data_IF_036371052577
#
_entry.id   IF_036371052577
#
_cell.length_a   1.000
_cell.length_b   1.000
_cell.length_c   1.000
_cell.angle_alpha   90.00
_cell.angle_beta   90.00
_cell.angle_gamma   90.00
#
_symmetry.space_group_name_H-M   'P 1'
#
loop_
_entity.id
_entity.type
_entity.pdbx_description
1 polymer ?
#
# COMPACT_ATOMS: atom_id res chain seq x y z
N UNK A 1 0.21 -15.29 13.89
CA UNK A 1 1.08 -16.27 14.00
C UNK A 1 2.26 -15.73 14.76
N UNK A 2 3.16 -15.96 15.19
CA UNK A 2 3.86 -16.23 16.29
C UNK A 2 5.42 -16.27 15.31
N UNK A 3 5.91 -15.40 14.95
CA UNK A 3 7.01 -15.24 14.26
C UNK A 3 8.62 -15.79 15.25
N UNK A 4 8.25 -15.49 16.02
CA UNK A 4 9.67 -15.62 17.41
C UNK A 4 9.35 -17.13 18.09
N UNK A 5 8.47 -17.79 17.74
CA UNK A 5 8.84 -19.51 18.30
C UNK A 5 9.32 -19.81 18.27
N UNK A 6 9.94 -20.51 19.27
CA UNK A 6 11.49 -21.19 19.52
C UNK A 6 11.22 -22.73 18.74
N UNK A 7 9.36 -23.51 18.37
CA UNK A 7 9.19 -24.44 18.81
C UNK A 7 8.96 -25.37 17.15
N UNK A 8 8.74 -24.21 16.02
CA UNK A 8 8.55 -24.70 14.94
C UNK A 8 8.79 -23.47 13.65
N UNK A 9 9.30 -23.95 12.60
CA UNK A 9 9.96 -22.85 11.27
C UNK A 9 8.08 -22.25 11.31
N UNK A 10 7.83 -20.82 11.65
CA UNK A 10 7.13 -20.52 11.15
C UNK A 10 6.38 -19.79 9.69
N UNK A 11 7.13 -20.12 8.70
CA UNK A 11 7.03 -19.95 7.48
C UNK A 11 6.47 -21.58 7.09
N UNK A 12 6.67 -22.67 7.78
CA UNK A 12 5.72 -23.89 7.42
C UNK A 12 4.28 -23.66 7.66
N UNK A 13 4.53 -23.46 9.33
CA UNK A 13 3.11 -22.96 9.68
C UNK A 13 2.67 -22.14 9.02
N UNK A 14 3.08 -20.65 8.43
CA UNK A 14 2.54 -20.24 7.77
C UNK A 14 1.54 -20.91 6.49
N UNK A 15 2.40 -21.50 5.79
CA UNK A 15 2.15 -22.56 4.60
C UNK A 15 1.14 -23.28 4.90
N UNK A 16 1.30 -24.10 5.66
CA UNK A 16 0.42 -25.18 6.51
C UNK A 16 -1.48 -24.47 6.51
N UNK A 17 -1.50 -23.18 6.89
CA UNK A 17 -2.68 -22.61 7.03
C UNK A 17 -3.59 -22.31 6.13
N UNK A 18 -2.32 -21.51 4.98
CA UNK A 18 -2.80 -20.95 3.44
C UNK A 18 -3.48 -22.35 2.90
N UNK A 19 -2.54 -23.88 2.97
CA UNK A 19 -3.35 -24.56 2.52
C UNK A 19 -4.71 -25.35 2.74
N UNK A 20 -4.77 -25.30 4.12
CA UNK A 20 -6.18 -25.13 5.02
C UNK A 20 -7.23 -24.23 4.26
N UNK A 21 -6.80 -22.86 4.10
CA UNK A 21 -7.95 -21.67 3.91
C UNK A 21 -6.59 -20.75 3.27
N UNK A 22 -6.58 -20.78 1.59
CA UNK A 22 -6.18 -19.98 1.36
C UNK A 22 -6.39 -18.81 1.26
N UNK A 23 -7.84 -18.43 1.60
CA UNK A 23 -7.86 -17.16 1.96
C UNK A 23 -8.38 -16.43 3.39
N UNK A 24 -7.10 -17.19 4.26
CA UNK A 24 -7.38 -17.04 5.72
C UNK A 24 -6.27 -15.51 5.85
N UNK A 25 -6.63 -14.26 5.83
CA UNK A 25 -5.92 -13.44 6.54
C UNK A 25 -5.19 -13.65 7.78
N UNK A 26 -3.82 -13.79 7.68
CA UNK A 26 -3.04 -14.38 8.13
C UNK A 26 -2.31 -12.83 8.96
N UNK A 27 -2.08 -12.26 9.93
CA UNK A 27 -0.96 -11.92 10.54
C UNK A 27 0.57 -12.33 11.12
N UNK A 28 1.19 -11.84 11.03
CA UNK A 28 2.48 -12.26 11.82
C UNK A 28 2.94 -11.27 12.71
N UNK A 29 2.88 -11.90 13.92
CA UNK A 29 3.46 -11.23 15.05
C UNK A 29 4.88 -11.44 15.59
N UNK A 30 5.89 -10.68 15.91
CA UNK A 30 7.08 -10.67 16.30
C UNK A 30 8.15 -9.16 16.99
N UNK A 31 9.02 -9.78 17.49
CA UNK A 31 10.27 -8.74 18.37
C UNK A 31 10.68 -8.16 17.07
N UNK A 32 10.94 -6.92 16.23
CA UNK A 32 11.97 -6.50 15.65
C UNK A 32 13.57 -6.95 15.69
N UNK A 33 13.55 -8.00 15.85
CA UNK A 33 14.94 -8.44 15.20
C UNK A 33 15.24 -8.51 14.14
N UNK A 34 16.50 -8.78 13.86
CA UNK A 34 17.01 -8.90 11.99
C UNK A 34 16.59 -10.07 11.64
N UNK A 35 16.54 -11.06 12.36
CA UNK A 35 16.09 -12.31 12.11
C UNK A 35 14.56 -12.51 11.90
N UNK A 36 13.95 -11.99 12.86
CA UNK A 36 12.26 -11.64 12.77
C UNK A 36 11.70 -11.12 11.42
N UNK A 37 12.45 -9.53 11.09
CA UNK A 37 11.94 -8.87 10.41
C UNK A 37 12.18 -9.77 8.68
N UNK A 38 13.54 -10.40 8.57
CA UNK A 38 14.00 -11.39 7.58
C UNK A 38 12.49 -12.56 6.89
N UNK A 39 12.20 -13.06 8.59
CA UNK A 39 11.35 -13.84 8.27
C UNK A 39 10.02 -13.94 8.19
N UNK A 40 9.73 -12.51 8.48
CA UNK A 40 8.35 -11.77 8.28
C UNK A 40 7.94 -11.51 6.35
N UNK A 41 9.03 -10.87 5.98
CA UNK A 41 9.06 -10.73 4.72
C UNK A 41 9.45 -11.30 4.08
N UNK A 42 9.60 -12.75 4.27
CA UNK A 42 9.63 -14.05 3.37
C UNK A 42 8.44 -14.60 3.82
N UNK A 43 7.91 -14.28 5.01
CA UNK A 43 6.24 -14.74 5.15
C UNK A 43 5.40 -13.80 4.21
N UNK A 44 5.77 -12.52 4.12
CA UNK A 44 4.76 -12.19 2.96
C UNK A 44 4.63 -12.19 1.70
N UNK A 45 5.98 -12.87 1.15
CA UNK A 45 6.16 -13.76 -0.44
C UNK A 45 5.02 -14.83 -0.54
N UNK A 46 5.14 -15.13 0.97
CA UNK A 46 4.35 -16.46 1.01
C UNK A 46 2.76 -16.25 1.25
N UNK A 47 2.18 -15.07 1.37
CA UNK A 47 0.68 -15.12 1.55
C UNK A 47 0.47 -14.01 2.90
N UNK A 48 1.71 -14.04 4.03
CA UNK A 48 1.09 -13.22 4.80
C UNK A 48 0.77 -11.71 4.66
N UNK A 49 -0.60 -11.60 5.24
CA UNK A 49 -1.71 -10.54 5.35
C UNK A 49 -0.62 -9.67 5.81
N UNK A 50 0.00 -9.27 6.75
CA UNK A 50 0.38 -7.97 7.67
C UNK A 50 1.27 -8.45 9.09
N UNK A 51 2.22 -7.75 9.26
CA UNK A 51 2.49 -7.86 10.52
C UNK A 51 2.54 -6.76 11.35
N UNK A 52 2.28 -7.04 12.31
CA UNK A 52 2.54 -6.28 14.05
C UNK A 52 3.54 -6.52 14.64
N UNK A 53 4.22 -6.06 15.24
CA UNK A 53 5.30 -5.48 16.36
C UNK A 53 4.43 -6.07 17.74
N UNK A 54 5.44 -7.26 18.03
CA UNK A 54 5.26 -7.51 19.51
C UNK A 54 5.91 -6.48 20.75
N UNK A 55 5.43 -6.52 21.77
CA UNK A 55 6.24 -5.60 22.71
C UNK A 55 7.52 -6.39 23.19
N UNK A 56 8.09 -5.60 23.11
CA UNK A 56 9.66 -6.48 23.95
C UNK A 56 10.42 -5.85 24.84
N UNK A 57 10.43 -7.07 26.13
CA UNK A 57 10.93 -6.60 26.79
C UNK A 57 10.33 -5.92 28.53
N UNK A 58 10.99 -5.32 29.35
CA UNK A 58 9.92 -4.86 30.70
C UNK A 58 9.79 -3.61 30.24
N UNK A 59 8.99 -2.94 29.42
CA UNK A 59 8.74 -1.99 28.97
C UNK A 59 6.90 -1.72 29.27
N UNK A 60 6.94 -1.09 29.95
CA UNK A 60 5.49 -0.37 30.66
C UNK A 60 4.06 -0.48 29.79
N UNK A 61 3.23 -0.64 30.87
CA UNK A 61 1.73 -0.66 30.36
C UNK A 61 1.43 -0.40 28.64
N UNK A 62 2.21 1.07 28.60
CA UNK A 62 2.10 1.94 27.15
C UNK A 62 2.01 1.49 25.69
N UNK A 63 3.50 0.64 25.84
CA UNK A 63 3.91 -0.35 24.36
C UNK A 63 2.54 -1.16 24.92
N UNK A 64 2.16 -2.01 25.43
CA UNK A 64 0.80 -3.32 25.79
C UNK A 64 -0.71 -2.82 25.18
N UNK A 65 -0.79 -0.96 25.24
CA UNK A 65 -2.05 -0.91 25.17
C UNK A 65 -1.61 -0.31 23.41
N UNK A 66 -0.54 0.45 22.61
CA UNK A 66 -0.16 0.48 21.62
C UNK A 66 -0.31 -0.48 21.29
N UNK A 67 -0.16 -2.05 21.38
CA UNK A 67 -0.20 -3.49 20.69
C UNK A 67 -1.30 -3.64 20.58
N UNK A 68 -2.64 -4.03 21.39
CA UNK A 68 -3.55 -4.04 21.96
C UNK A 68 -4.14 -3.54 20.84
N UNK A 69 -4.07 -2.05 20.66
CA UNK A 69 -4.85 -0.75 19.93
C UNK A 69 -4.82 -1.66 18.08
N UNK A 70 -3.30 -1.25 18.36
CA UNK A 70 -3.15 -1.79 17.12
C UNK A 70 -3.35 -3.44 16.32
N UNK A 71 -3.42 -4.17 17.50
CA UNK A 71 -4.22 -5.45 16.79
C UNK A 71 -5.52 -5.06 16.49
N UNK A 72 -6.29 -5.03 17.45
CA UNK A 72 -7.22 -4.70 17.35
C UNK A 72 -7.95 -4.14 16.04
N UNK A 73 -7.48 -2.86 15.61
CA UNK A 73 -7.35 -2.36 14.31
C UNK A 73 -6.97 -3.12 13.45
N UNK A 74 -6.12 -4.00 13.11
CA UNK A 74 -5.97 -4.83 12.47
C UNK A 74 -6.89 -5.80 11.38
N UNK A 75 -7.24 -6.66 12.90
CA UNK A 75 -7.98 -7.33 13.25
C UNK A 75 -9.74 -7.22 12.83
N UNK A 76 -9.94 -6.14 13.10
CA UNK A 76 -11.36 -5.33 12.75
C UNK A 76 -11.34 -5.00 11.51
N UNK A 77 -10.08 -4.34 10.74
CA UNK A 77 -10.19 -4.62 9.35
C UNK A 77 -10.06 -5.07 8.11
N UNK A 78 -9.64 -6.07 8.95
CA UNK A 78 -9.95 -7.17 7.71
C UNK A 78 -10.73 -8.25 7.86
N UNK A 79 -11.36 -8.22 9.03
CA UNK A 79 -13.13 -8.91 9.29
C UNK A 79 -13.92 -8.10 8.85
N UNK A 80 -14.11 -6.84 8.85
CA UNK A 80 -14.89 -5.80 8.41
C UNK A 80 -14.80 -6.43 6.52
N UNK A 81 -13.24 -6.20 6.51
CA UNK A 81 -13.61 -6.67 4.38
C UNK A 81 -13.69 -8.01 4.18
N UNK A 82 -14.01 -9.32 5.36
CA UNK A 82 -14.41 -10.40 4.82
C UNK A 82 -15.92 -10.58 5.50
N UNK A 83 -16.34 -9.28 5.94
CA UNK A 83 -18.08 -9.45 5.70
C UNK A 83 -18.69 -8.85 5.03
N UNK A 84 -18.22 -8.48 3.64
CA UNK A 84 -18.37 -8.04 2.76
C UNK A 84 -18.14 -9.25 1.40
N UNK A 85 -17.88 -10.36 1.69
CA UNK A 85 -17.59 -11.44 0.75
C UNK A 85 -19.11 -12.31 1.15
N UNK A 86 -19.69 -12.33 -0.57
CA UNK A 86 -20.64 -13.37 -0.41
C UNK A 86 -21.06 -14.83 0.24
N UNK A 87 -21.59 -14.80 1.41
CA UNK A 87 -21.52 -16.78 2.38
C UNK A 87 -21.38 -17.50 1.46
N UNK A 88 -20.60 -17.96 1.88
CA UNK A 88 -20.40 -19.13 0.88
C UNK A 88 -21.76 -20.53 1.15
N UNK A 89 -22.25 -20.41 -0.01
CA UNK A 89 -23.91 -21.38 0.29
C UNK A 89 -23.74 -22.42 0.84
N UNK A 90 -23.59 -22.59 2.39
CA UNK A 90 -23.97 -23.89 2.47
C UNK A 90 -25.41 -23.79 2.56
N UNK A 91 -25.67 -24.84 1.48
CA UNK A 91 -27.31 -25.58 1.18
C UNK A 91 -28.27 -25.82 2.77
N UNK A 92 -29.04 -24.60 2.28
CA UNK A 92 -30.39 -24.91 3.53
C UNK A 92 -30.62 -23.40 4.42
N UNK A 93 -31.00 -22.43 3.70
CA UNK A 93 -32.40 -21.91 4.17
C UNK A 93 -32.42 -20.68 3.64
N UNK A 94 -34.21 -20.18 3.31
CA UNK A 94 -33.74 -18.70 2.63
C UNK A 94 -33.64 -17.83 3.71
N UNK A 95 -32.67 -17.19 3.69
CA UNK A 95 -32.47 -15.63 4.75
C UNK A 95 -33.14 -14.38 3.35
N UNK A 96 -34.02 -13.72 3.86
CA UNK A 96 -33.99 -12.41 3.58
C UNK A 96 -32.78 -11.88 2.95
N UNK A 97 -32.73 -11.54 1.88
CA UNK A 97 -31.40 -10.59 1.53
C UNK A 97 -32.41 -8.85 1.50
N UNK A 98 -30.92 -8.44 2.63
CA UNK A 98 -31.01 -7.52 2.41
C UNK A 98 -29.74 -7.35 1.42
N UNK A 99 -30.49 -6.78 0.17
CA UNK A 99 -29.20 -6.02 -0.86
C UNK A 99 -29.21 -4.48 -0.41
N UNK A 100 -27.88 -4.78 0.60
CA UNK A 100 -27.23 -2.96 0.92
C UNK A 100 -27.43 -2.42 -0.79
N UNK A 101 -27.55 -1.35 -1.22
CA UNK A 101 -27.61 -0.75 -2.03
C UNK A 101 -25.59 -0.87 -2.33
N UNK A 102 -25.22 -1.61 -3.52
CA UNK A 102 -23.82 -1.01 -3.89
C UNK A 102 -23.75 0.40 -4.52
N UNK A 103 -23.09 1.11 -3.43
CA UNK A 103 -23.54 2.78 -3.74
C UNK A 103 -22.61 2.75 -5.30
N UNK A 104 -22.87 3.51 -5.96
CA UNK A 104 -22.99 3.40 -7.62
C UNK A 104 -21.57 4.74 -7.41
N UNK A 105 -20.69 3.73 -7.77
CA UNK A 105 -19.22 4.75 -7.52
C UNK A 105 -19.08 5.70 -8.69
N UNK A 106 -18.69 6.58 -8.54
CA UNK A 106 -18.72 7.31 -9.98
C UNK A 106 -17.58 7.57 -10.53
N UNK A 107 -16.85 7.21 -11.52
CA UNK A 107 -15.87 7.22 -12.25
C UNK A 107 -15.59 8.47 -12.77
N UNK A 108 -13.93 9.31 -12.84
CA UNK A 108 -13.68 10.57 -13.56
C UNK A 108 -13.07 10.81 -14.68
N UNK A 109 -13.43 11.30 -15.46
CA UNK A 109 -13.37 11.05 -17.07
C UNK A 109 -11.68 11.45 -17.32
N UNK A 110 -10.77 11.21 -18.31
CA UNK A 110 -10.03 11.06 -18.52
C UNK A 110 -8.67 12.77 -18.70
N UNK A 111 -7.94 12.67 -17.81
CA UNK A 111 -7.09 13.90 -17.14
C UNK A 111 -6.01 14.10 -19.05
N UNK A 112 -6.39 15.50 -19.28
CA UNK A 112 -5.65 16.14 -20.17
C UNK A 112 -4.20 15.83 -20.33
N UNK A 113 -3.81 15.74 -19.47
CA UNK A 113 -2.42 15.76 -18.52
C UNK A 113 -1.55 14.67 -18.20
N UNK A 114 -0.64 13.95 -19.79
CA UNK A 114 0.22 13.60 -19.47
C UNK A 114 0.87 13.40 -18.30
N UNK A 115 1.22 11.93 -17.86
CA UNK A 115 1.96 11.61 -15.91
C UNK A 115 3.44 11.94 -16.90
N UNK A 116 4.31 12.37 -15.63
CA UNK A 116 5.64 12.79 -15.60
C UNK A 116 6.10 11.69 -14.39
N UNK A 117 5.11 11.50 -13.55
CA UNK A 117 5.63 11.47 -12.09
C UNK A 117 4.45 9.97 -11.66
N UNK A 118 4.82 9.11 -10.97
CA UNK A 118 4.20 8.14 -10.70
C UNK A 118 4.17 8.13 -8.88
N UNK A 119 3.13 8.12 -8.08
CA UNK A 119 3.03 8.03 -6.47
C UNK A 119 2.10 6.18 -6.72
N UNK A 120 2.85 6.13 -5.49
CA UNK A 120 1.73 4.71 -4.72
C UNK A 120 1.96 4.69 -3.41
N UNK A 121 0.65 4.47 -2.95
CA UNK A 121 0.32 4.25 -1.56
C UNK A 121 -0.77 3.45 -1.10
N UNK A 122 0.39 2.86 -0.04
CA UNK A 122 0.03 1.29 0.26
C UNK A 122 0.20 0.90 1.79
N UNK A 123 -0.56 -0.15 2.33
CA UNK A 123 -0.66 -0.27 3.53
C UNK A 123 -0.93 -2.13 3.96
N UNK A 124 -1.86 -2.85 4.66
CA UNK A 124 -2.07 -3.97 4.74
C UNK A 124 -2.29 -4.44 3.74
N UNK A 125 -1.71 -5.77 3.28
CA UNK A 125 -1.44 -6.44 1.68
C UNK A 125 -0.82 -5.90 1.14
N UNK A 126 0.40 -4.19 1.39
CA UNK A 126 0.82 -3.63 0.34
C UNK A 126 2.25 -4.74 0.19
N UNK A 127 2.75 -4.92 1.01
CA UNK A 127 4.02 -5.74 0.17
C UNK A 127 4.02 -6.63 -1.08
N UNK A 128 2.91 -7.46 -1.02
CA UNK A 128 2.68 -8.13 -1.94
C UNK A 128 1.88 -7.50 -3.50
N UNK A 129 1.16 -6.66 -3.40
CA UNK A 129 0.16 -6.02 -4.24
C UNK A 129 1.74 -4.85 -4.94
N UNK A 130 2.74 -4.20 -4.19
CA UNK A 130 3.52 -3.74 -4.86
C UNK A 130 4.96 -4.56 -5.59
N UNK A 131 4.79 -5.62 -5.49
CA UNK A 131 5.93 -6.63 -6.35
C UNK A 131 4.36 -7.28 -7.54
N UNK A 132 3.54 -7.36 -6.93
CA UNK A 132 2.14 -7.56 -8.27
C UNK A 132 2.37 -6.48 -9.38
N UNK A 133 2.35 -5.49 -8.75
CA UNK A 133 2.15 -3.88 -9.38
C UNK A 133 3.33 -3.68 -10.40
N UNK A 134 4.92 -3.80 -9.42
CA UNK A 134 5.67 -3.32 -9.91
C UNK A 134 6.46 -3.95 -10.90
N UNK A 135 6.13 -5.72 -10.85
CA UNK A 135 6.79 -6.51 -11.88
C UNK A 135 5.92 -6.53 -13.31
N UNK A 136 4.89 -5.99 -12.99
CA UNK A 136 4.20 -6.07 -14.67
C UNK A 136 4.58 -4.09 -15.35
N UNK A 137 4.98 -3.54 -14.55
CA UNK A 137 5.73 -2.20 -15.42
C UNK A 137 6.51 -2.38 -16.23
N UNK A 138 6.17 -2.18 -17.42
CA UNK A 138 7.18 -2.12 -18.23
C UNK A 138 8.43 -1.25 -18.24
N UNK A 139 9.95 -2.05 -18.31
CA UNK A 139 11.06 -1.28 -17.98
C UNK A 139 11.38 0.12 -19.17
N UNK A 140 10.75 0.08 -20.27
CA UNK A 140 10.41 1.06 -20.80
C UNK A 140 9.74 2.69 -20.20
N UNK A 141 8.98 1.94 -19.26
CA UNK A 141 8.87 3.49 -18.31
C UNK A 141 9.92 3.76 -17.57
N UNK A 142 10.04 5.14 -17.96
CA UNK A 142 10.83 5.74 -17.00
C UNK A 142 10.46 6.79 -16.13
N UNK A 143 9.76 7.17 -16.00
CA UNK A 143 9.00 7.96 -14.95
C UNK A 143 9.66 7.41 -13.74
N UNK A 144 10.05 8.49 -12.61
CA UNK A 144 10.17 8.75 -11.12
C UNK A 144 8.75 8.18 -10.44
N UNK A 145 8.95 7.25 -9.52
CA UNK A 145 7.85 6.56 -8.74
C UNK A 145 8.30 6.74 -7.12
N UNK A 146 7.44 7.42 -6.61
CA UNK A 146 7.47 7.33 -5.50
C UNK A 146 6.80 6.31 -4.87
N UNK A 147 6.76 5.71 -3.82
CA UNK A 147 6.03 4.95 -2.53
C UNK A 147 6.18 4.97 -1.41
N UNK A 148 4.94 5.32 -1.01
CA UNK A 148 4.17 5.12 0.80
C UNK A 148 4.50 3.95 1.09
N UNK A 149 4.56 2.96 1.63
CA UNK A 149 3.82 1.60 2.02
C UNK A 149 4.19 2.07 3.63
N UNK A 150 3.34 1.92 4.66
CA UNK A 150 3.00 1.93 6.17
C UNK A 150 3.91 0.88 6.48
N UNK A 151 4.81 1.18 7.08
CA UNK A 151 5.79 0.01 7.57
C UNK A 151 7.05 0.89 8.38
N UNK A 152 7.59 -0.05 9.81
CA UNK A 152 8.26 0.38 10.27
C UNK A 152 9.80 0.56 9.86
N UNK A 153 10.72 1.62 10.36
CA UNK A 153 11.85 1.90 9.81
C UNK A 153 12.69 0.14 9.70
N UNK A 154 12.39 -0.52 10.42
CA UNK A 154 13.22 -2.18 10.74
C UNK A 154 12.96 -2.48 8.72
N UNK A 155 11.91 -2.37 8.37
CA UNK A 155 11.20 -2.89 6.91
C UNK A 155 11.59 -2.65 5.74
N UNK A 156 11.55 -0.89 6.05
CA UNK A 156 11.50 -0.42 4.58
C UNK A 156 12.31 -0.53 3.71
N UNK A 157 13.92 -0.82 4.51
CA UNK A 157 15.35 -1.20 3.43
C UNK A 157 15.05 -2.22 3.00
N UNK A 158 14.53 -3.52 4.07
CA UNK A 158 14.38 -4.83 3.62
C UNK A 158 13.17 -4.74 2.50
N UNK A 159 11.96 -4.38 1.93
CA UNK A 159 11.75 -4.27 1.39
C UNK A 159 11.37 -3.61 0.11
N UNK A 160 12.40 -2.39 -0.15
CA UNK A 160 13.42 -1.80 -1.14
C UNK A 160 13.66 -2.85 -1.99
N UNK A 161 14.80 -3.66 -1.16
CA UNK A 161 15.82 -4.78 -1.98
C UNK A 161 15.26 -5.39 -1.93
N UNK A 162 13.74 -6.40 -1.80
CA UNK A 162 13.32 -7.13 -2.64
C UNK A 162 12.44 -6.64 -3.41
N UNK A 163 11.71 -5.76 -3.49
CA UNK A 163 11.26 -5.40 -4.74
C UNK A 163 12.19 -5.42 -5.92
N UNK A 164 13.32 -5.28 -5.59
CA UNK A 164 14.47 -4.84 -6.67
C UNK A 164 15.13 -6.27 -7.31
N UNK A 165 14.71 -7.01 -6.14
CA UNK A 165 15.22 -8.75 -6.26
C UNK A 165 14.15 -8.90 -7.05
N UNK A 166 12.82 -8.78 -6.84
CA UNK A 166 11.84 -9.41 -7.50
C UNK A 166 11.34 -8.81 -8.79
N UNK A 167 11.23 -7.36 -9.03
CA UNK A 167 10.76 -6.56 -9.70
C UNK A 167 11.75 -6.33 -10.90
N UNK A 168 13.10 -6.58 -10.55
CA UNK A 168 14.23 -6.24 -11.61
C UNK A 168 14.55 -4.22 -11.81
N UNK A 169 13.41 -3.79 -11.29
CA UNK A 169 13.01 -2.09 -11.15
C UNK A 169 14.24 -1.42 -10.39
N UNK A 170 14.79 -0.85 -10.63
CA UNK A 170 15.62 -0.10 -9.15
C UNK A 170 14.78 0.77 -8.21
N UNK A 171 14.55 0.05 -7.33
CA UNK A 171 13.97 0.20 -5.96
C UNK A 171 14.89 0.44 -4.68
N UNK A 172 14.70 1.46 -4.25
CA UNK A 172 15.70 2.36 -3.09
C UNK A 172 14.73 2.56 -2.04
N UNK A 173 15.32 2.68 -0.73
CA UNK A 173 14.68 3.64 0.40
C UNK A 173 15.36 4.98 -0.05
N UNK A 174 14.18 5.61 0.60
CA UNK A 174 15.00 7.05 -0.08
C UNK A 174 15.65 7.74 0.91
N UNK A 175 16.33 8.44 0.36
CA UNK A 175 17.49 9.39 1.21
C UNK A 175 17.11 10.90 1.18
N UNK A 176 17.57 11.72 2.84
CA UNK A 176 17.68 13.06 2.74
C UNK A 176 17.97 13.74 1.98
N UNK A 177 17.99 14.50 1.08
CA UNK A 177 18.85 15.55 0.25
C UNK A 177 18.95 14.52 -1.67
N UNK A 178 18.75 13.44 -1.68
CA UNK A 178 18.55 12.41 -2.86
C UNK A 178 18.12 13.49 -3.85
N UNK A 179 19.06 13.59 -4.84
CA UNK A 179 18.47 14.06 -5.90
C UNK A 179 17.10 12.85 -6.58
N UNK A 180 16.14 13.26 -7.39
CA UNK A 180 14.99 12.65 -8.34
C UNK A 180 15.99 12.29 -9.45
N UNK A 181 16.10 10.89 -10.00
CA UNK A 181 16.14 10.48 -11.24
C UNK A 181 15.47 9.54 -11.60
N UNK A 182 15.36 9.95 -12.94
CA UNK A 182 14.52 9.01 -14.37
C UNK A 182 14.63 7.41 -14.16
N UNK A 183 13.67 6.42 -13.82
CA UNK A 183 13.63 4.72 -14.00
C UNK A 183 14.38 4.78 -12.34
N UNK A 184 13.78 5.27 -11.41
CA UNK A 184 14.01 4.66 -9.79
C UNK A 184 12.83 5.23 -9.49
N UNK A 185 12.52 4.20 -8.06
CA UNK A 185 11.42 4.04 -7.09
C UNK A 185 11.95 4.42 -5.84
N UNK A 186 11.42 5.31 -5.45
CA UNK A 186 11.78 5.71 -4.08
C UNK A 186 10.46 5.09 -2.87
N UNK A 187 10.88 4.41 -1.75
CA UNK A 187 10.51 4.03 -0.55
C UNK A 187 10.51 4.85 -0.15
N UNK A 188 9.32 5.36 1.21
CA UNK A 188 9.68 5.98 1.78
C UNK A 188 10.15 5.20 3.03
N UNK A 189 11.02 6.04 3.94
CA UNK A 189 11.78 4.89 5.08
C UNK A 189 10.65 5.20 6.52
N UNK A 190 10.78 3.96 7.54
CA UNK A 190 9.82 4.28 7.99
C UNK A 190 10.12 5.22 9.08
N UNK A 191 9.44 5.91 9.78
CA UNK A 191 9.43 6.79 11.03
C UNK A 191 10.16 8.10 10.20
N UNK A 192 9.69 8.67 9.03
CA UNK A 192 9.59 9.68 8.22
C UNK A 192 8.92 9.49 7.08
N UNK A 193 7.79 11.12 7.02
CA UNK A 193 7.56 11.82 5.74
C UNK A 193 8.71 11.46 4.78
N UNK A 194 8.26 11.46 3.67
CA UNK A 194 8.85 11.32 2.65
C UNK A 194 7.98 12.85 1.38
N UNK A 195 8.86 13.75 1.54
CA UNK A 195 8.83 14.82 1.01
C UNK A 195 9.20 15.03 -0.25
N UNK A 196 8.72 15.83 -1.60
CA UNK A 196 9.94 16.26 -2.73
C UNK A 196 9.55 17.75 -2.68
N UNK A 197 10.86 18.15 -2.75
CA UNK A 197 11.13 19.79 -3.20
C UNK A 197 11.69 20.23 -4.26
N UNK A 198 11.43 20.97 -4.10
CA UNK A 198 12.85 21.90 -6.00
C UNK A 198 11.60 21.82 -7.13
N UNK A 199 12.01 21.81 -8.16
CA UNK A 199 11.04 21.98 -9.70
C UNK A 199 11.45 20.54 -10.46
N UNK A 200 10.35 20.47 -11.40
CA UNK A 200 10.47 19.34 -12.31
C UNK A 200 11.89 19.49 -12.78
N UNK A 201 12.42 18.22 -12.89
CA UNK A 201 14.03 17.79 -13.11
C UNK A 201 14.98 18.38 -12.44
N UNK A 202 14.89 19.00 -11.18
CA UNK A 202 15.78 19.36 -10.23
C UNK A 202 14.84 19.16 -9.08
N UNK A 203 14.17 17.89 -8.53
CA UNK A 203 13.79 17.70 -7.37
C UNK A 203 14.76 17.12 -6.74
N UNK A 204 14.39 17.00 -4.94
CA UNK A 204 15.16 16.38 -4.07
C UNK A 204 14.35 16.11 -2.90
N UNK A 205 14.42 14.79 -2.78
CA UNK A 205 13.62 13.99 -1.74
C UNK A 205 14.08 14.72 -0.59
N UNK A 206 13.00 15.05 0.79
CA UNK A 206 13.14 15.53 2.17
C UNK A 206 12.60 14.41 2.71
N UNK A 207 13.75 14.06 3.55
CA UNK A 207 12.73 13.31 4.99
C UNK A 207 12.34 14.54 5.87
N UNK A 208 11.33 14.04 6.70
CA UNK A 208 10.65 14.74 7.64
C UNK A 208 9.94 14.05 8.68
N UNK A 209 10.28 14.49 10.27
CA UNK A 209 9.74 13.67 11.41
C UNK A 209 8.44 14.51 11.57
N UNK A 210 8.25 15.31 11.26
CA UNK A 210 6.89 16.29 11.62
C UNK A 210 5.79 15.15 12.15
N UNK A 211 4.67 15.77 13.24
CA UNK A 211 4.10 14.71 13.41
C UNK A 211 3.19 13.87 12.61
N UNK A 212 2.71 12.37 13.04
CA UNK A 212 2.36 11.40 12.31
C UNK A 212 0.85 12.14 11.55
N UNK A 213 0.74 12.02 10.21
CA UNK A 213 -0.68 12.00 9.56
C UNK A 213 -1.29 10.65 9.42
N UNK A 214 -2.85 11.00 9.54
CA UNK A 214 -3.49 9.64 9.69
C UNK A 214 -2.77 9.06 10.37
N UNK A 215 -2.40 8.89 11.21
CA UNK A 215 -1.55 7.99 12.41
C UNK A 215 -0.36 7.46 12.18
N UNK A 216 -0.46 7.43 10.77
CA UNK A 216 1.29 6.97 10.04
C UNK A 216 2.40 7.87 9.83
N UNK A 217 3.49 7.37 9.84
CA UNK A 217 4.47 7.57 9.24
C UNK A 217 5.97 6.99 8.78
N UNK A 218 6.03 6.56 7.52
CA UNK A 218 5.33 7.72 6.31
C UNK A 218 3.84 7.65 6.34
N UNK A 219 3.23 8.53 5.72
CA UNK A 219 2.02 8.80 5.29
C UNK A 219 1.71 9.26 4.29
N UNK A 220 0.82 8.85 3.37
CA UNK A 220 0.57 8.82 1.64
C UNK A 220 0.27 10.58 1.52
N UNK A 221 -0.41 11.38 2.83
CA UNK A 221 -1.20 12.57 2.10
C UNK A 221 0.38 13.55 2.19
N UNK A 222 1.28 13.39 3.28
CA UNK A 222 2.29 14.59 2.44
C UNK A 222 3.21 14.36 1.62
N UNK A 223 3.69 12.98 1.34
CA UNK A 223 4.09 12.72 -0.04
C UNK A 223 3.31 13.39 -1.21
N UNK A 224 2.05 13.18 -1.24
CA UNK A 224 1.02 13.10 -2.39
C UNK A 224 1.31 15.24 -2.31
N UNK A 225 0.95 16.12 -1.50
CA UNK A 225 0.80 17.14 -0.96
C UNK A 225 1.86 17.69 -1.79
N UNK A 226 3.50 17.00 -1.48
CA UNK A 226 4.38 17.97 -2.33
C UNK A 226 4.85 17.38 -3.52
N UNK A 227 4.11 16.39 -3.86
CA UNK A 227 4.04 16.59 -5.35
C UNK A 227 3.20 16.84 -6.09
N UNK A 228 2.11 17.22 -5.85
CA UNK A 228 1.53 18.40 -6.32
C UNK A 228 1.77 19.51 -6.62
N UNK A 229 2.64 20.19 -5.66
CA UNK A 229 3.25 21.22 -5.90
C UNK A 229 4.10 21.45 -6.99
N UNK A 230 4.90 20.28 -7.15
CA UNK A 230 5.88 20.42 -8.21
C UNK A 230 5.27 19.92 -9.10
N UNK A 231 4.61 19.24 -9.69
CA UNK A 231 3.85 18.17 -10.65
C UNK A 231 2.69 18.54 -11.05
N UNK A 232 2.02 19.03 -10.73
CA UNK A 232 0.25 19.51 -10.43
C UNK A 232 -0.56 18.38 -11.46
N UNK A 233 -0.98 18.48 -12.30
CA UNK A 233 -1.74 17.84 -13.37
C UNK A 233 -1.17 16.50 -14.04
N UNK A 234 0.08 16.40 -14.10
CA UNK A 234 1.14 15.34 -14.16
C UNK A 234 1.48 14.51 -13.31
N UNK A 235 1.09 14.64 -12.42
CA UNK A 235 1.04 13.33 -11.04
C UNK A 235 -0.48 12.35 -11.54
N UNK A 236 0.68 11.32 -11.79
CA UNK A 236 -0.38 9.89 -11.65
C UNK A 236 -0.43 9.36 -10.53
N UNK A 237 -1.50 8.94 -9.89
CA UNK A 237 -1.33 8.48 -8.16
C UNK A 237 -1.90 7.17 -8.26
N UNK A 238 -1.31 5.73 -7.67
CA UNK A 238 -2.25 4.46 -7.29
C UNK A 238 -2.18 4.36 -5.93
N UNK A 239 -3.46 3.93 -5.63
CA UNK A 239 -4.17 3.40 -4.65
C UNK A 239 -3.98 2.56 -3.97
N UNK A 240 -2.73 1.55 -3.24
CA UNK A 240 -3.43 -0.17 -3.00
C UNK A 240 -4.10 -0.38 -2.32
N UNK A 241 -4.07 -2.11 -1.77
CA UNK A 241 -4.36 -2.12 -0.68
C UNK A 241 -4.15 -1.53 0.53
N UNK A 242 -4.78 -1.34 1.42
CA UNK A 242 -4.41 -0.87 2.76
C UNK A 242 -5.95 -0.24 3.30
N UNK A 243 -5.76 -0.26 5.01
CA UNK A 243 -6.39 0.03 6.19
C UNK A 243 -6.73 1.49 6.40
N UNK A 244 -7.76 2.23 6.44
CA UNK A 244 -8.06 3.45 6.46
C UNK A 244 -8.28 4.35 5.41
N UNK A 245 -7.93 5.59 5.53
CA UNK A 245 -8.05 6.69 4.79
C UNK A 245 -7.16 7.55 4.06
N UNK A 246 -5.71 6.75 4.52
CA UNK A 246 -4.75 8.13 4.01
C UNK A 246 -4.28 7.99 2.29
N UNK A 247 -4.07 9.32 1.92
CA UNK A 247 -3.97 9.43 0.80
C UNK A 247 -5.62 10.04 0.29
N UNK A 248 -6.40 10.30 0.99
CA UNK A 248 -7.79 10.27 -0.01
C UNK A 248 -7.54 11.89 0.04
N UNK A 249 -7.25 12.74 0.94
CA UNK A 249 -7.69 14.01 0.66
C UNK A 249 -6.62 14.62 -0.46
N UNK A 250 -5.17 14.28 -0.59
CA UNK A 250 -4.56 14.56 -1.20
C UNK A 250 -4.61 13.77 -2.83
N UNK A 251 -5.38 12.88 -3.20
CA UNK A 251 -5.60 12.59 -3.96
C UNK A 251 -7.13 13.52 -4.70
N UNK A 252 -7.72 13.55 -3.60
CA UNK A 252 -8.97 14.90 -4.43
C UNK A 252 -7.90 15.97 -4.47
N UNK A 253 -7.25 16.47 -4.04
CA UNK A 253 -6.53 17.77 -4.57
C UNK A 253 -5.73 17.63 -5.76
N UNK A 254 -4.83 16.42 -6.02
CA UNK A 254 -4.07 15.76 -6.78
C UNK A 254 -5.69 15.57 -8.40
N UNK A 255 -6.46 15.56 -8.00
CA UNK A 255 -7.37 15.94 -9.30
C UNK A 255 -8.15 17.22 -9.55
N UNK A 256 -8.43 17.65 -8.57
CA UNK A 256 -8.48 19.18 -9.23
C UNK A 256 -7.17 19.90 -9.61
N UNK A 257 -5.92 20.04 -9.57
CA UNK A 257 -4.82 19.77 -9.96
C UNK A 257 -4.67 19.51 -11.69
N UNK A 258 -6.09 18.48 -11.49
CA UNK A 258 -5.73 17.82 -13.07
C UNK A 258 -5.14 16.60 -13.30
N UNK A 259 -4.55 16.02 -12.17
CA UNK A 259 -3.77 14.58 -11.84
C UNK A 259 -4.91 13.17 -12.33
N UNK A 260 -4.16 12.59 -12.19
CA UNK A 260 -5.21 10.83 -12.60
C UNK A 260 -4.81 10.12 -11.37
N UNK A 261 -6.20 9.71 -10.70
CA UNK A 261 -5.98 8.75 -9.75
C UNK A 261 -6.74 7.16 -10.05
N UNK A 262 -5.55 5.91 -9.75
CA UNK A 262 -6.49 4.76 -9.99
C UNK A 262 -6.38 4.18 -8.72
N UNK A 263 -7.34 3.07 -8.13
CA UNK A 263 -7.19 1.95 -7.13
C UNK A 263 -7.39 0.35 -7.38
N UNK A 264 -6.93 0.02 -6.41
CA UNK A 264 -7.16 -1.27 -6.64
C UNK A 264 -8.49 -1.57 -6.34
N UNK A 265 -9.28 -2.89 -6.75
CA UNK A 265 -10.25 -3.27 -6.52
C UNK A 265 -10.51 -3.72 -5.20
N UNK A 266 -11.55 -4.05 -4.73
CA UNK A 266 -11.88 -4.42 -3.60
C UNK A 266 -11.69 -5.90 -3.90
N UNK A 267 -12.00 -6.93 -4.76
CA UNK A 267 -11.34 -8.71 -4.77
C UNK A 267 -10.43 -8.89 -5.07
N UNK A 268 -9.71 -7.93 -5.22
CA UNK A 268 -7.80 -8.36 -5.15
C UNK A 268 -7.47 -7.30 -3.83
N UNK A 269 -7.81 -6.49 -3.44
CA UNK A 269 -7.75 -6.29 -1.88
C UNK A 269 -7.37 -6.95 -1.01
N UNK A 270 -6.14 -7.18 -0.08
CA UNK A 270 -6.43 -7.73 1.61
C UNK A 270 -7.76 -6.86 2.82
N UNK A 271 -7.41 -5.60 2.12
CA UNK A 271 -8.62 -4.43 2.49
C UNK A 271 -8.66 -3.30 2.03
N UNK A 272 -9.77 -3.59 1.68
CA UNK A 272 -10.23 -2.15 0.61
C UNK A 272 -10.40 -1.22 1.59
N UNK A 273 -9.92 -0.64 2.61
CA UNK A 273 -9.79 0.92 3.22
C UNK A 273 -9.26 2.17 2.63
N UNK A 274 -8.11 1.89 2.22
CA UNK A 274 -7.24 3.31 1.50
C UNK A 274 -8.09 3.38 0.21
N UNK A 275 -7.71 2.27 -0.89
CA UNK A 275 -8.62 2.27 -2.00
C UNK A 275 -10.36 2.48 -2.24
N UNK A 276 -11.08 1.89 -1.34
CA UNK A 276 -12.54 2.02 -1.31
C UNK A 276 -12.81 3.46 -0.42
N UNK A 277 -11.57 3.99 0.10
CA UNK A 277 -11.89 5.66 0.51
C UNK A 277 -12.03 6.67 -0.67
N UNK A 278 -10.93 6.59 -1.30
CA UNK A 278 -10.74 7.25 -2.79
C UNK A 278 -11.73 6.09 -3.75
N UNK A 279 -12.28 5.68 -3.81
CA UNK A 279 -13.04 5.07 -5.03
C UNK A 279 -14.64 5.31 -4.49
N UNK A 280 -14.87 5.77 -3.25
CA UNK A 280 -16.16 5.99 -2.62
C UNK A 280 -16.15 8.12 -2.36
N UNK A 281 -15.26 8.09 -2.70
CA UNK A 281 -14.96 9.60 -2.81
C UNK A 281 -15.63 9.92 -4.54
N UNK A 282 -15.38 8.80 -5.17
CA UNK A 282 -15.34 9.47 -6.85
C UNK A 282 -14.46 10.23 -7.62
N UNK A 283 -13.59 10.12 -6.61
CA UNK A 283 -12.03 10.65 -7.49
C UNK A 283 -11.20 10.12 -8.34
N UNK A 284 -11.64 8.42 -8.43
CA UNK A 284 -10.78 7.49 -9.21
C UNK A 284 -11.29 7.54 -10.62
N UNK A 285 -10.25 7.53 -11.61
CA UNK A 285 -10.61 7.29 -13.26
C UNK A 285 -10.91 5.90 -13.13
N UNK A 286 -10.12 4.98 -12.49
CA UNK A 286 -10.15 3.65 -12.99
C UNK A 286 -10.44 3.08 -11.77
N UNK A 287 -11.24 1.76 -11.03
CA UNK A 287 -10.76 1.15 -10.40
C UNK A 287 -10.62 -0.44 -10.92
N UNK A 288 -10.00 -0.85 -10.46
CA UNK A 288 -8.88 -2.11 -11.11
C UNK A 288 -8.61 -3.19 -10.51
N UNK A 289 -8.86 -4.77 -11.03
CA UNK A 289 -7.74 -5.61 -10.12
C UNK A 289 -6.27 -5.31 -10.30
N UNK A 290 -5.55 -6.18 -9.35
CA UNK A 290 -3.99 -5.61 -9.26
C UNK A 290 -3.13 -5.87 -10.07
N UNK A 291 -3.83 -7.04 -11.39
CA UNK A 291 -3.02 -7.56 -12.16
C UNK A 291 -3.24 -6.49 -13.75
N UNK A 292 -4.05 -5.81 -13.79
CA UNK A 292 -4.72 -4.76 -14.59
C UNK A 292 -4.26 -3.62 -14.28
N UNK A 293 -3.84 -3.27 -13.02
CA UNK A 293 -3.45 -1.55 -12.60
C UNK A 293 -2.13 -1.14 -13.17
N UNK A 294 -1.17 -2.06 -13.34
CA UNK A 294 0.14 -2.04 -14.43
C UNK A 294 -0.15 -1.49 -15.41
N UNK A 295 -0.73 -2.10 -16.64
CA UNK A 295 -1.26 -1.90 -17.92
C UNK A 295 -1.82 -0.92 -18.12
N UNK A 296 -2.79 -0.49 -17.28
CA UNK A 296 -3.74 0.49 -17.14
C UNK A 296 -2.86 1.91 -16.97
N UNK A 297 -1.96 2.24 -16.07
CA UNK A 297 -0.44 3.25 -15.94
C UNK A 297 0.10 3.08 -17.38
N UNK A 298 0.59 1.94 -17.95
CA UNK A 298 1.56 1.64 -19.23
C UNK A 298 0.76 2.41 -20.15
N UNK A 299 -0.73 2.10 -20.10
CA UNK A 299 -1.20 3.06 -21.49
C UNK A 299 -1.94 4.13 -21.23
N UNK A 300 -1.89 4.78 -19.98
CA UNK A 300 -1.81 6.64 -19.34
C UNK A 300 -0.42 7.44 -19.58
N UNK A 301 0.38 7.16 -19.50
CA UNK A 301 2.03 7.29 -19.21
C UNK A 301 2.03 7.12 -20.55
N UNK A 302 1.64 6.18 -22.20
CA UNK A 302 1.84 6.01 -23.16
C UNK A 302 0.91 7.18 -24.04
N UNK A 303 0.17 7.61 -23.74
CA UNK A 303 -0.79 8.61 -24.27
C UNK A 303 -1.45 8.33 -24.99
N UNK A 304 -2.29 7.03 -25.02
CA UNK A 304 -3.26 6.31 -25.29
C UNK A 304 -4.66 6.97 -24.33
N UNK A 305 -5.58 7.44 -24.99
CA UNK A 305 -6.90 7.82 -24.32
C UNK A 305 -7.68 6.01 -24.70
N UNK A 306 -8.42 5.85 -23.65
CA UNK A 306 -9.58 4.68 -23.37
C UNK A 306 -10.32 5.14 -23.19
#
# INVERSE_FOLDING_TARGET
LDIGARHENPLITLDRLLQIDRHAKIIMASTLTFSNVRTSMRGFERGGADFIQMPSGHTRKSNKDAFRTELLRLVGGMADARRDDPPRRIAGKPTVNKVEARQNITLREASSHRPTVLAIGSSTGGPQALTRFLSKIDAAMTLPIFITQHMPATFTALLAKHLTRDTGRNVMEASNGQRVEANTAYLAPGNNHMLIEGTRGNAVIRLSQAPKVNFCRPSVDPMLESLIDIYGGSLLTVILTGMGSDGKNSCQKAVEAGGTVLAQDEASSVVWGMPGAVAQAGICRQILDIDALAPAVMRIVGGAAS
#
